data_IF_864968534483
#
_entry.id   IF_864968534483
#
_cell.length_a   1.000
_cell.length_b   1.000
_cell.length_c   1.000
_cell.angle_alpha   90.00
_cell.angle_beta   90.00
_cell.angle_gamma   90.00
#
_symmetry.space_group_name_H-M   'P 1'
#
loop_
_entity.id
_entity.type
_entity.pdbx_description
1 polymer ?
#
# COMPACT_ATOMS: atom_id res chain seq x y z
N UNK A 1 -22.96 18.22 12.27
CA UNK A 1 -22.40 17.69 13.20
C UNK A 1 -21.36 16.58 12.54
N UNK A 2 -20.23 16.48 13.05
CA UNK A 2 -19.25 15.23 12.61
C UNK A 2 -19.88 13.62 12.97
N UNK A 3 -19.30 13.05 11.61
CA UNK A 3 -20.08 11.21 12.10
C UNK A 3 -18.82 10.54 12.55
N UNK A 4 -19.60 9.87 13.46
CA UNK A 4 -18.58 9.26 14.75
C UNK A 4 -17.71 8.57 14.00
N UNK A 5 -17.51 7.69 12.96
CA UNK A 5 -16.66 7.38 12.00
C UNK A 5 -15.67 7.88 11.69
N UNK A 6 -15.77 9.28 11.56
CA UNK A 6 -14.82 10.43 11.16
C UNK A 6 -13.97 11.04 12.43
N UNK A 7 -13.95 10.64 13.38
CA UNK A 7 -12.89 11.24 14.51
C UNK A 7 -11.94 11.19 14.30
N UNK A 8 -10.91 10.48 13.57
CA UNK A 8 -9.85 10.32 13.85
C UNK A 8 -9.46 11.26 12.37
N UNK A 9 -10.24 11.56 11.35
CA UNK A 9 -9.74 12.42 10.41
C UNK A 9 -9.86 14.22 10.86
N UNK A 10 -11.42 14.28 11.50
CA UNK A 10 -11.39 15.53 11.73
C UNK A 10 -10.06 15.76 12.92
N UNK A 11 -9.96 15.00 13.98
CA UNK A 11 -8.86 15.34 14.71
C UNK A 11 -7.46 15.53 14.26
N UNK A 12 -7.09 14.63 13.41
CA UNK A 12 -5.88 15.07 12.34
C UNK A 12 -6.11 16.30 11.73
N UNK A 13 -6.80 16.59 11.12
CA UNK A 13 -7.45 17.72 10.73
C UNK A 13 -7.28 19.41 11.23
N UNK A 14 -7.30 19.52 12.68
CA UNK A 14 -7.35 19.89 13.57
C UNK A 14 -5.63 20.31 13.94
N UNK A 15 -5.10 18.94 14.00
CA UNK A 15 -3.73 19.12 14.77
C UNK A 15 -2.80 19.27 13.90
N UNK A 16 -2.89 19.05 12.68
CA UNK A 16 -2.15 18.78 11.53
C UNK A 16 -2.28 19.54 10.03
N UNK A 17 -3.70 19.77 10.11
CA UNK A 17 -4.46 20.33 8.58
C UNK A 17 -4.81 19.66 7.30
N UNK A 18 -4.37 18.17 7.84
CA UNK A 18 -4.60 17.52 6.47
C UNK A 18 -5.33 16.09 7.34
N UNK A 19 -5.69 15.08 6.45
CA UNK A 19 -6.33 13.87 6.47
C UNK A 19 -6.53 13.10 5.66
N UNK A 20 -6.53 11.71 5.54
CA UNK A 20 -6.75 10.86 4.40
C UNK A 20 -7.76 11.16 4.05
N UNK A 21 -8.98 12.06 4.39
CA UNK A 21 -10.29 12.61 3.91
C UNK A 21 -9.85 13.55 3.06
N UNK A 22 -9.14 14.74 3.46
CA UNK A 22 -8.72 15.49 2.56
C UNK A 22 -8.01 15.39 1.38
N UNK A 23 -6.85 14.44 1.48
CA UNK A 23 -6.00 14.56 0.40
C UNK A 23 -6.59 13.29 -0.30
N UNK A 24 -7.85 12.59 -0.20
CA UNK A 24 -8.17 11.33 -1.21
C UNK A 24 -9.13 12.69 -2.04
N UNK A 25 -9.90 13.53 -1.73
CA UNK A 25 -11.05 14.96 -2.01
C UNK A 25 -10.00 15.72 -2.90
N UNK A 26 -8.84 15.95 -2.71
CA UNK A 26 -8.22 17.10 -3.13
C UNK A 26 -7.10 16.23 -4.34
N UNK A 27 -6.61 15.29 -3.81
CA UNK A 27 -5.70 14.28 -4.62
C UNK A 27 -6.24 13.62 -5.40
N UNK A 28 -7.10 12.54 -4.92
CA UNK A 28 -7.61 11.19 -5.89
C UNK A 28 -8.99 11.84 -6.78
N UNK A 29 -9.72 12.52 -6.23
CA UNK A 29 -11.39 13.15 -6.58
C UNK A 29 -10.71 14.79 -7.40
N UNK A 30 -10.21 15.40 -6.87
CA UNK A 30 -9.41 16.58 -7.82
C UNK A 30 -8.76 16.48 -8.74
N UNK A 31 -8.48 15.86 -8.93
CA UNK A 31 -7.82 14.92 -10.36
C UNK A 31 -8.52 14.39 -11.28
N UNK A 32 -10.09 13.80 -11.15
CA UNK A 32 -11.01 13.11 -11.48
C UNK A 32 -11.88 14.32 -12.45
N UNK A 33 -11.37 15.57 -11.44
CA UNK A 33 -12.69 16.34 -12.25
C UNK A 33 -12.96 17.12 -11.13
N UNK A 34 -13.20 18.85 -11.18
CA UNK A 34 -13.36 19.74 -10.49
C UNK A 34 -14.60 20.18 -9.51
N UNK A 35 -15.15 19.11 -9.45
CA UNK A 35 -16.76 19.32 -9.13
C UNK A 35 -17.02 18.06 -7.38
N UNK A 36 -15.99 17.69 -6.74
CA UNK A 36 -16.34 17.42 -5.54
C UNK A 36 -17.37 18.02 -4.84
N UNK A 37 -17.52 19.01 -5.01
CA UNK A 37 -18.71 20.27 -4.57
C UNK A 37 -20.06 19.90 -5.07
N UNK A 38 -20.03 19.74 -6.25
CA UNK A 38 -21.24 19.28 -7.21
C UNK A 38 -21.73 18.04 -7.02
N UNK A 39 -21.00 16.94 -6.34
CA UNK A 39 -21.29 15.77 -5.90
C UNK A 39 -22.21 15.09 -4.79
N UNK A 40 -22.87 17.08 -4.45
CA UNK A 40 -23.53 16.02 -3.99
C UNK A 40 -24.83 17.56 -4.16
N UNK A 41 -26.33 16.93 -3.78
CA UNK A 41 -26.73 15.79 -2.96
C UNK A 41 -26.97 14.54 -3.73
N UNK A 42 -27.00 13.46 -3.32
CA UNK A 42 -27.52 12.15 -4.00
C UNK A 42 -28.87 12.33 -3.48
N UNK A 43 -30.11 12.88 -4.74
CA UNK A 43 -31.54 12.48 -4.56
C UNK A 43 -31.58 10.80 -4.25
N UNK A 44 -32.36 10.60 -4.01
CA UNK A 44 -32.95 9.24 -3.22
C UNK A 44 -33.03 8.34 -4.57
N UNK A 45 -34.00 9.59 -5.38
CA UNK A 45 -33.94 8.22 -7.01
C UNK A 45 -32.47 8.30 -7.63
N UNK A 46 -31.38 8.83 -7.97
CA UNK A 46 -30.59 8.75 -8.20
C UNK A 46 -29.49 7.37 -8.17
N UNK A 47 -29.24 6.51 -9.43
CA UNK A 47 -28.63 5.93 -9.22
C UNK A 47 -26.98 5.82 -8.91
N UNK A 48 -26.86 5.55 -7.97
CA UNK A 48 -25.23 5.92 -7.19
C UNK A 48 -24.27 5.33 -8.10
N UNK A 49 -22.97 5.50 -9.07
CA UNK A 49 -22.41 5.63 -9.72
C UNK A 49 -20.70 5.20 -9.10
N UNK A 50 -20.06 4.05 -8.99
CA UNK A 50 -19.02 3.38 -8.48
C UNK A 50 -18.03 4.65 -9.24
N UNK A 51 -17.18 5.15 -9.28
CA UNK A 51 -16.20 5.81 -8.98
C UNK A 51 -14.66 5.62 -8.62
N UNK A 52 -14.73 5.28 -7.67
CA UNK A 52 -13.33 4.91 -6.85
C UNK A 52 -13.51 3.61 -5.69
N UNK A 53 -12.89 2.45 -5.93
CA UNK A 53 -12.46 1.17 -5.56
C UNK A 53 -11.85 0.87 -4.90
N UNK A 54 -11.36 0.43 -3.74
CA UNK A 54 -10.66 0.04 -3.30
C UNK A 54 -10.77 -1.68 -2.65
N UNK A 55 -10.00 -2.72 -3.21
CA UNK A 55 -10.85 -3.86 -3.47
C UNK A 55 -9.52 -5.31 -2.71
N UNK A 56 -9.44 -5.89 -1.60
CA UNK A 56 -9.07 -7.19 -1.38
C UNK A 56 -9.28 -8.28 -2.25
N UNK A 57 -8.33 -8.25 -2.60
CA UNK A 57 -9.10 -9.62 -4.02
C UNK A 57 -9.07 -10.57 -2.67
N UNK A 58 -8.17 -10.69 -2.19
CA UNK A 58 -8.08 -12.13 -1.17
C UNK A 58 -6.79 -11.61 -0.18
N UNK A 59 -6.81 -12.96 1.34
CA UNK A 59 -5.56 -12.62 1.77
C UNK A 59 -4.66 -13.95 1.78
N UNK A 60 -5.25 -14.61 0.48
CA UNK A 60 -3.74 -15.38 0.15
C UNK A 60 -2.65 -14.85 0.00
N UNK A 61 -1.57 -14.88 0.05
CA UNK A 61 -0.35 -14.19 0.20
C UNK A 61 0.76 -15.60 -0.12
N UNK A 62 2.12 -15.57 -0.57
CA UNK A 62 3.32 -16.48 -0.51
C UNK A 62 4.37 -15.73 0.33
N UNK A 63 3.59 -14.60 1.48
CA UNK A 63 4.76 -14.37 2.38
C UNK A 63 3.71 -14.19 3.22
N UNK A 64 4.90 -14.17 4.74
CA UNK A 64 4.27 -14.21 6.65
C UNK A 64 5.06 -12.85 7.01
N UNK A 65 4.89 -11.49 6.12
CA UNK A 65 5.53 -10.41 7.07
C UNK A 65 5.72 -10.24 7.80
N UNK A 66 6.62 -10.12 8.82
CA UNK A 66 6.48 -9.30 10.59
C UNK A 66 5.69 -8.69 10.97
N UNK A 67 5.27 -7.62 9.94
CA UNK A 67 4.26 -6.75 10.11
C UNK A 67 2.80 -7.11 10.10
N UNK A 68 2.21 -8.45 9.09
CA UNK A 68 1.48 -8.96 9.01
C UNK A 68 0.68 -9.73 10.19
N UNK A 69 -0.03 -10.47 9.84
CA UNK A 69 -0.81 -11.49 10.71
C UNK A 69 -1.32 -12.44 9.80
N UNK A 70 -2.14 -13.18 10.67
CA UNK A 70 -2.75 -14.29 9.52
C UNK A 70 -4.03 -13.68 9.04
N UNK A 71 -5.14 -13.05 9.09
CA UNK A 71 -5.93 -11.79 8.26
C UNK A 71 -5.56 -11.38 7.10
N UNK A 72 -4.02 -11.03 7.15
CA UNK A 72 -3.48 -9.95 5.86
C UNK A 72 -3.01 -11.19 5.53
N UNK A 73 -2.19 -12.19 5.72
CA UNK A 73 -1.78 -13.32 4.79
C UNK A 73 -1.73 -14.97 5.49
N UNK A 74 -2.61 -15.56 3.91
CA UNK A 74 -2.70 -17.06 4.64
C UNK A 74 -1.42 -17.87 4.67
N UNK A 75 -0.20 -17.34 4.56
CA UNK A 75 0.85 -18.15 4.86
C UNK A 75 1.65 -17.95 6.19
N UNK A 76 0.54 -16.77 6.82
CA UNK A 76 1.05 -16.88 8.37
C UNK A 76 -0.11 -18.25 9.09
N UNK A 77 -0.91 -18.98 8.94
CA UNK A 77 -1.93 -19.94 9.57
C UNK A 77 -1.72 -20.93 10.16
N UNK A 78 0.49 -21.21 9.28
CA UNK A 78 0.86 -22.77 9.79
C UNK A 78 1.71 -21.59 11.47
N UNK A 79 2.31 -20.66 10.77
CA UNK A 79 3.00 -20.41 12.74
C UNK A 79 1.57 -19.46 13.81
N UNK A 80 0.38 -19.26 13.32
CA UNK A 80 -0.72 -18.94 13.73
C UNK A 80 -1.41 -19.84 14.79
N UNK A 81 -1.38 -21.16 14.24
CA UNK A 81 -1.45 -22.34 14.76
C UNK A 81 -0.41 -22.76 16.30
N UNK A 82 0.85 -22.60 15.47
CA UNK A 82 1.53 -23.19 16.33
C UNK A 82 1.96 -21.85 17.85
N UNK A 83 1.46 -20.56 17.37
CA UNK A 83 1.62 -19.73 18.72
C UNK A 83 -0.10 -19.62 19.40
N UNK A 84 -1.12 -20.17 19.16
CA UNK A 84 -2.18 -20.26 19.55
C UNK A 84 -3.15 -19.13 19.41
N UNK A 85 -2.35 -18.43 18.00
CA UNK A 85 -3.40 -17.40 17.65
C UNK A 85 -4.83 -17.35 16.82
N UNK A 86 -5.60 -16.75 16.93
CA UNK A 86 -6.69 -17.17 15.89
C UNK A 86 -7.14 -17.14 14.78
N UNK A 87 -7.53 -17.97 13.39
CA UNK A 87 -6.69 -18.28 12.36
C UNK A 87 -8.61 -17.45 11.42
N UNK A 88 -8.29 -16.10 11.46
CA UNK A 88 -10.09 -15.85 10.84
C UNK A 88 -9.92 -16.51 9.45
N UNK A 89 -11.50 -16.37 9.10
CA UNK A 89 -11.92 -17.07 7.94
C UNK A 89 -11.11 -16.15 6.79
N UNK A 90 -10.90 -16.60 5.50
CA UNK A 90 -10.25 -16.41 4.55
C UNK A 90 -10.96 -15.33 3.97
N UNK A 91 -10.36 -14.30 3.48
CA UNK A 91 -11.29 -13.45 2.71
C UNK A 91 -11.20 -14.02 1.16
N UNK A 92 -12.03 -14.17 0.41
CA UNK A 92 -12.37 -14.40 -1.16
C UNK A 92 -12.77 -13.36 -1.59
N UNK A 93 -12.23 -13.12 -3.19
CA UNK A 93 -12.99 -12.41 -3.79
C UNK A 93 -14.34 -12.98 -4.33
N UNK A 94 -15.22 -12.13 -3.97
CA UNK A 94 -16.37 -12.35 -4.07
C UNK A 94 -16.96 -11.69 -5.60
N UNK A 95 -16.90 -11.81 -6.83
CA UNK A 95 -17.23 -10.56 -7.87
C UNK A 95 -18.48 -10.14 -7.08
N UNK A 96 -18.30 -8.99 -7.18
CA UNK A 96 -19.49 -7.41 -6.80
C UNK A 96 -20.15 -8.10 -7.52
N UNK A 97 -21.45 -9.14 -7.12
CA UNK A 97 -22.21 -9.55 -8.27
C UNK A 97 -23.15 -8.44 -8.54
N UNK A 98 -23.28 -8.01 -9.70
CA UNK A 98 -24.29 -7.29 -10.77
C UNK A 98 -23.85 -5.51 -10.53
N UNK A 99 -22.40 -5.63 -9.43
CA UNK A 99 -22.16 -4.27 -9.59
C UNK A 99 -21.56 -3.69 -11.16
N UNK A 100 -22.52 -2.70 -11.62
CA UNK A 100 -21.53 -2.37 -12.46
C UNK A 100 -20.23 -1.05 -12.38
N UNK A 101 -19.34 -1.77 -12.49
CA UNK A 101 -17.98 -1.07 -13.07
C UNK A 101 -17.35 -0.42 -13.97
N UNK A 102 -18.04 -0.29 -15.00
CA UNK A 102 -18.18 0.70 -16.51
C UNK A 102 -17.93 2.18 -16.05
N UNK A 103 -18.11 2.43 -14.93
CA UNK A 103 -18.18 4.13 -14.31
C UNK A 103 -16.93 4.31 -13.70
N UNK A 104 -16.38 3.17 -13.27
CA UNK A 104 -15.03 2.69 -12.66
C UNK A 104 -14.27 4.40 -13.11
N UNK A 105 -13.70 5.27 -12.04
CA UNK A 105 -12.38 6.09 -12.70
C UNK A 105 -10.98 5.64 -12.01
N UNK A 106 -11.07 5.31 -10.73
CA UNK A 106 -9.86 4.93 -9.80
C UNK A 106 -9.99 3.30 -8.77
N UNK A 107 -9.16 2.30 -9.44
CA UNK A 107 -9.21 1.07 -8.53
C UNK A 107 -7.70 0.75 -7.77
N UNK A 108 -8.28 0.52 -6.96
CA UNK A 108 -6.97 0.22 -6.12
C UNK A 108 -7.15 -1.16 -5.67
N UNK A 109 -6.05 -2.17 -5.85
CA UNK A 109 -5.84 -3.38 -6.36
C UNK A 109 -4.93 -3.35 -4.76
N UNK A 110 -5.33 -4.67 -4.02
CA UNK A 110 -4.36 -5.00 -2.54
C UNK A 110 -4.93 -6.52 -2.19
N UNK A 111 -4.76 -6.28 -1.03
CA UNK A 111 -5.00 -7.81 -0.28
C UNK A 111 -3.85 -8.57 0.30
N UNK A 112 -3.87 -10.24 0.24
CA UNK A 112 -2.46 -10.51 0.89
C UNK A 112 -1.27 -10.12 -0.47
N UNK A 113 -1.67 -11.56 -1.84
CA UNK A 113 -0.84 -10.70 -3.00
C UNK A 113 -1.83 -10.45 -4.13
N UNK A 114 -2.11 -9.98 -4.85
CA UNK A 114 -2.89 -9.65 -5.83
C UNK A 114 -2.57 -10.70 -6.80
N UNK A 115 -1.20 -10.54 -7.21
CA UNK A 115 -0.59 -10.89 -8.46
C UNK A 115 -1.04 -12.84 -8.72
N UNK A 116 -1.08 -13.40 -7.49
CA UNK A 116 -1.49 -14.35 -7.03
C UNK A 116 -2.92 -14.77 -7.88
N UNK A 117 -3.27 -14.10 -8.27
CA UNK A 117 -4.90 -14.17 -8.51
C UNK A 117 -5.40 -13.32 -10.07
N UNK A 118 -5.09 -14.15 -10.95
CA UNK A 118 -4.38 -13.55 -12.34
C UNK A 118 -6.53 -13.72 -12.77
N UNK A 119 -6.98 -14.32 -12.67
CA UNK A 119 -8.29 -14.99 -13.18
C UNK A 119 -9.16 -13.21 -12.71
N UNK A 120 -9.08 -13.37 -11.27
CA UNK A 120 -9.86 -12.32 -10.47
C UNK A 120 -9.42 -11.03 -10.72
N UNK A 121 -8.02 -10.26 -11.41
CA UNK A 121 -7.68 -9.30 -11.67
C UNK A 121 -8.31 -9.16 -13.16
N UNK A 122 -8.30 -10.39 -14.09
CA UNK A 122 -9.04 -10.39 -15.66
C UNK A 122 -10.23 -9.68 -15.35
N UNK A 123 -11.10 -10.58 -14.65
CA UNK A 123 -12.46 -10.46 -14.36
C UNK A 123 -12.95 -8.82 -13.82
N UNK A 124 -12.30 -8.45 -12.75
CA UNK A 124 -12.34 -6.90 -13.02
C UNK A 124 -12.34 -6.20 -13.77
N UNK A 125 -10.85 -5.96 -14.57
CA UNK A 125 -10.44 -5.33 -15.60
C UNK A 125 -11.56 -5.25 -16.90
N UNK A 126 -11.92 -5.98 -17.23
CA UNK A 126 -12.65 -6.85 -18.60
C UNK A 126 -14.17 -6.07 -18.34
N UNK A 127 -15.07 -5.62 -16.96
CA UNK A 127 -15.73 -5.09 -16.63
C UNK A 127 -16.11 -3.63 -16.27
N UNK A 128 -14.39 -3.04 -16.53
CA UNK A 128 -13.89 -1.70 -16.48
C UNK A 128 -13.89 -1.02 -17.87
N UNK A 129 -13.83 0.38 -17.82
CA UNK A 129 -13.83 1.00 -18.94
C UNK A 129 -12.49 1.65 -18.87
N UNK A 130 -11.31 0.47 -19.45
CA UNK A 130 -10.04 0.76 -19.71
C UNK A 130 -8.98 2.13 -19.63
N UNK A 131 -9.54 2.21 -20.89
CA UNK A 131 -9.01 4.20 -21.01
C UNK A 131 -9.48 4.93 -20.32
N UNK A 132 -10.05 4.68 -19.50
CA UNK A 132 -10.64 5.79 -18.06
C UNK A 132 -10.64 5.71 -17.07
N UNK A 133 -10.06 4.47 -16.99
CA UNK A 133 -9.50 3.64 -15.92
C UNK A 133 -8.25 4.06 -14.91
N UNK A 134 -7.88 4.94 -13.96
CA UNK A 134 -6.18 4.60 -13.13
C UNK A 134 -6.77 3.73 -12.03
N UNK A 135 -5.41 2.62 -12.20
CA UNK A 135 -5.23 1.81 -11.50
C UNK A 135 -3.97 1.82 -10.62
N UNK A 136 -4.40 1.50 -8.88
CA UNK A 136 -3.26 1.32 -8.23
C UNK A 136 -2.85 -0.21 -8.08
N UNK A 137 -2.07 -0.70 -8.64
CA UNK A 137 -1.78 -2.01 -7.71
C UNK A 137 -0.45 -1.92 -6.75
N UNK A 138 -0.73 -2.82 -5.68
CA UNK A 138 0.13 -3.07 -4.61
C UNK A 138 0.09 -4.45 -4.44
N UNK A 139 1.73 -4.72 -5.18
CA UNK A 139 2.61 -6.18 -4.69
C UNK A 139 3.35 -6.11 -3.45
N UNK A 140 3.57 -7.46 -3.06
CA UNK A 140 4.87 -7.71 -2.14
C UNK A 140 6.43 -8.03 -3.15
N UNK A 141 6.48 -7.66 -4.68
CA UNK A 141 7.35 -7.78 -5.74
C UNK A 141 7.91 -8.81 -5.79
N UNK A 142 7.53 -10.21 -5.31
CA UNK A 142 7.43 -11.47 -5.69
C UNK A 142 7.30 -12.38 -6.92
N UNK A 143 6.28 -11.40 -7.56
CA UNK A 143 5.65 -12.42 -8.89
C UNK A 143 5.57 -10.83 -9.42
N UNK A 144 5.51 -11.50 -11.20
CA UNK A 144 5.18 -10.46 -12.02
C UNK A 144 3.66 -11.16 -12.52
N UNK A 145 3.12 -9.75 -13.40
CA UNK A 145 1.62 -9.92 -13.88
C UNK A 145 2.15 -10.77 -15.42
N UNK A 146 1.03 -11.64 -15.13
CA UNK A 146 1.19 -12.60 -16.65
C UNK A 146 0.16 -11.68 -18.14
N UNK A 147 0.75 -11.80 -18.60
CA UNK A 147 0.64 -11.39 -20.11
C UNK A 147 -0.82 -10.77 -20.65
N UNK A 148 -1.51 -11.83 -20.20
CA UNK A 148 -2.98 -11.61 -20.20
C UNK A 148 -3.16 -10.38 -19.78
N UNK A 149 -2.42 -10.27 -18.27
CA UNK A 149 -2.75 -8.71 -17.38
C UNK A 149 -2.09 -7.97 -18.11
N UNK A 150 -0.71 -8.05 -18.64
CA UNK A 150 -0.06 -7.19 -19.22
C UNK A 150 -0.91 -6.25 -20.15
N UNK A 151 -1.57 -6.87 -21.37
CA UNK A 151 -2.07 -6.51 -22.15
C UNK A 151 -3.43 -5.47 -21.81
N UNK A 152 -4.15 -5.76 -20.78
CA UNK A 152 -4.75 -4.78 -20.19
C UNK A 152 -4.40 -3.69 -19.24
N UNK A 153 -3.35 -3.62 -18.50
CA UNK A 153 -2.51 -2.75 -18.18
C UNK A 153 -2.10 -1.70 -19.14
N UNK A 154 -1.69 -2.20 -20.23
CA UNK A 154 -1.35 -1.34 -21.82
C UNK A 154 -2.34 -0.80 -21.95
N UNK A 155 -4.17 -0.62 -21.73
CA UNK A 155 -5.00 0.10 -22.04
C UNK A 155 -5.28 1.18 -21.19
N UNK A 156 -4.86 1.23 -19.95
CA UNK A 156 -5.40 2.17 -18.88
C UNK A 156 -4.97 3.20 -19.07
N UNK A 157 -5.64 4.02 -18.73
CA UNK A 157 -5.47 5.71 -18.43
C UNK A 157 -4.25 6.13 -18.01
N UNK A 158 -3.90 4.82 -16.97
CA UNK A 158 -2.79 5.42 -15.58
C UNK A 158 -2.68 4.09 -15.03
N UNK A 159 -1.28 3.72 -14.80
CA UNK A 159 -0.89 2.64 -14.26
C UNK A 159 -0.11 3.40 -12.74
N UNK A 160 -0.34 2.68 -12.12
CA UNK A 160 0.89 3.05 -10.57
C UNK A 160 0.88 1.79 -9.92
N UNK A 161 2.44 1.00 -10.35
CA UNK A 161 2.45 -0.24 -9.49
C UNK A 161 3.37 0.05 -8.16
N UNK A 162 3.11 -0.13 -7.04
CA UNK A 162 3.68 0.21 -5.61
C UNK A 162 4.28 -1.15 -5.29
N UNK A 163 5.38 -1.04 -5.19
CA UNK A 163 6.55 -2.53 -4.75
C UNK A 163 6.78 -2.32 -3.45
N UNK A 164 6.27 -3.05 -2.67
CA UNK A 164 6.59 -3.18 -1.13
C UNK A 164 7.45 -3.99 -0.68
N UNK A 165 8.56 -3.03 -0.21
CA UNK A 165 10.25 -3.26 -0.29
C UNK A 165 10.55 -2.83 1.20
N UNK A 166 11.24 -3.64 2.08
CA UNK A 166 11.12 -2.59 3.50
C UNK A 166 13.03 -2.42 3.78
N UNK A 167 13.73 -2.83 2.92
CA UNK A 167 15.37 -3.09 3.24
C UNK A 167 16.03 -3.99 2.46
N UNK A 168 17.14 -3.95 2.26
CA UNK A 168 18.13 -5.09 1.17
C UNK A 168 18.17 -6.26 1.84
N UNK A 169 18.72 -6.98 0.91
CA UNK A 169 18.82 -8.64 1.09
C UNK A 169 18.50 -9.19 2.34
N UNK A 170 19.42 -9.75 3.15
CA UNK A 170 18.86 -11.22 4.19
C UNK A 170 17.46 -10.07 5.23
N UNK A 171 18.09 -8.79 5.29
CA UNK A 171 17.02 -8.21 5.91
C UNK A 171 15.76 -8.14 5.58
N UNK A 172 15.89 -7.96 4.24
CA UNK A 172 13.94 -7.76 3.79
C UNK A 172 13.53 -8.98 3.48
N UNK A 173 14.41 -9.83 3.27
CA UNK A 173 13.58 -11.44 3.42
C UNK A 173 13.42 -12.12 4.90
N UNK A 174 13.82 -11.36 5.97
CA UNK A 174 13.72 -11.62 7.23
C UNK A 174 12.26 -10.96 7.33
N UNK A 175 12.11 -9.38 6.99
CA UNK A 175 10.60 -8.79 7.76
C UNK A 175 9.96 -9.23 6.71
N UNK A 176 10.17 -10.17 5.90
CA UNK A 176 8.73 -10.53 4.36
C UNK A 176 9.22 -11.89 4.16
N UNK A 177 9.52 -12.51 5.45
CA UNK A 177 9.50 -14.25 5.12
C UNK A 177 8.68 -14.70 3.95
N UNK A 178 9.25 -15.29 3.05
CA UNK A 178 9.05 -15.89 2.11
C UNK A 178 9.24 -15.50 0.63
N UNK A 179 9.94 -14.31 0.82
CA UNK A 179 10.42 -13.55 -0.28
C UNK A 179 11.97 -13.82 -0.38
N UNK A 180 12.49 -14.07 -1.58
CA UNK A 180 13.81 -14.03 -1.83
C UNK A 180 14.45 -12.48 -2.77
N UNK A 181 15.86 -12.09 -1.89
CA UNK A 181 16.05 -10.63 -2.22
C UNK A 181 16.35 -10.63 -3.81
N UNK A 182 16.75 -11.37 -4.33
CA UNK A 182 17.33 -11.30 -5.73
C UNK A 182 16.14 -11.55 -6.44
N UNK A 183 15.05 -11.85 -6.45
CA UNK A 183 13.98 -12.10 -6.98
C UNK A 183 13.37 -10.84 -6.99
N UNK A 184 12.75 -10.38 -5.54
CA UNK A 184 12.56 -8.87 -5.48
C UNK A 184 13.13 -7.89 -6.10
N UNK A 185 14.50 -7.70 -5.95
CA UNK A 185 15.46 -6.90 -7.11
C UNK A 185 15.71 -7.36 -8.41
N UNK A 186 15.58 -7.94 -8.72
CA UNK A 186 15.16 -8.90 -10.30
C UNK A 186 13.62 -8.31 -10.95
N UNK A 187 12.39 -8.54 -10.06
CA UNK A 187 10.87 -7.67 -10.79
C UNK A 187 11.26 -6.21 -10.06
N UNK A 188 11.94 -5.54 -9.36
CA UNK A 188 12.30 -4.00 -9.21
C UNK A 188 12.52 -3.43 -10.57
N UNK A 189 13.53 -4.14 -10.86
CA UNK A 189 14.14 -3.94 -12.29
C UNK A 189 13.72 -4.16 -13.76
N UNK A 190 12.67 -5.12 -13.69
CA UNK A 190 11.86 -5.49 -14.60
C UNK A 190 10.59 -4.84 -14.57
N UNK A 191 10.06 -4.55 -13.26
CA UNK A 191 9.03 -2.95 -13.26
C UNK A 191 9.47 -1.74 -14.25
N UNK A 192 11.06 -1.42 -13.44
CA UNK A 192 11.56 -0.52 -13.74
C UNK A 192 11.68 -0.10 -15.26
N UNK A 193 11.72 -1.11 -15.87
CA UNK A 193 12.21 -1.24 -17.41
C UNK A 193 10.69 -0.99 -18.39
N UNK A 194 9.40 -1.13 -17.59
CA UNK A 194 7.94 -1.21 -18.15
C UNK A 194 7.81 0.65 -18.50
N UNK A 195 7.89 0.59 -20.23
CA UNK A 195 7.10 1.99 -20.54
C UNK A 195 5.53 2.32 -19.91
N UNK A 196 4.84 1.19 -19.76
CA UNK A 196 2.95 1.18 -19.73
C UNK A 196 3.07 1.50 -18.04
N UNK A 197 3.49 1.56 -16.91
CA UNK A 197 3.45 1.87 -16.19
C UNK A 197 4.40 2.90 -15.04
N UNK A 198 4.19 3.78 -13.99
CA UNK A 198 5.03 4.12 -13.10
C UNK A 198 4.75 2.71 -11.94
N UNK A 199 6.26 3.23 -11.53
CA UNK A 199 6.64 2.83 -10.24
C UNK A 199 6.90 3.69 -9.11
N UNK A 200 6.14 2.82 -8.02
CA UNK A 200 6.48 3.36 -6.85
C UNK A 200 7.07 2.16 -6.06
N UNK A 201 8.28 3.00 -4.29
CA UNK A 201 8.32 1.75 -3.57
C UNK A 201 7.69 2.57 -2.13
N UNK A 202 7.05 1.09 -1.53
CA UNK A 202 6.50 1.80 -0.31
C UNK A 202 7.28 0.72 1.17
N UNK A 203 7.60 0.97 1.72
CA UNK A 203 8.90 0.46 3.06
C UNK A 203 7.67 0.87 4.13
N UNK A 204 7.73 -0.12 5.32
CA UNK A 204 7.38 0.26 6.57
C UNK A 204 8.63 0.31 7.55
N UNK A 205 8.62 1.20 8.15
CA UNK A 205 9.67 1.44 9.28
C UNK A 205 9.16 1.05 10.53
N UNK A 206 10.11 -0.07 10.88
CA UNK A 206 10.60 -0.25 12.48
C UNK A 206 11.56 -0.81 13.11
N UNK A 207 11.39 -0.67 14.04
CA UNK A 207 12.75 -1.49 14.97
C UNK A 207 14.29 -2.12 14.24
N UNK A 208 13.66 -3.21 13.26
CA UNK A 208 14.18 -3.94 12.68
C UNK A 208 15.13 -3.29 11.38
N UNK A 209 14.39 -2.07 10.62
CA UNK A 209 14.93 -1.61 9.82
C UNK A 209 15.28 0.34 9.97
N UNK A 210 14.81 0.82 11.15
CA UNK A 210 15.07 2.14 11.07
C UNK A 210 16.55 2.87 11.25
N UNK A 211 17.37 2.41 11.32
CA UNK A 211 18.44 2.56 11.07
C UNK A 211 18.96 2.83 9.34
N UNK A 212 18.15 1.94 8.63
CA UNK A 212 18.72 1.76 7.57
C UNK A 212 17.87 1.97 6.49
N UNK A 213 16.46 2.29 6.34
CA UNK A 213 15.57 2.54 5.44
C UNK A 213 15.73 3.72 4.90
N UNK A 214 16.94 4.70 4.85
CA UNK A 214 16.91 6.13 4.20
C UNK A 214 18.19 5.36 3.24
N UNK A 215 19.06 4.57 3.26
CA UNK A 215 19.42 3.43 1.61
C UNK A 215 18.68 3.40 0.94
N UNK A 216 17.95 2.63 1.90
CA UNK A 216 16.69 2.23 0.48
C UNK A 216 15.99 3.41 -0.48
N UNK A 217 15.87 4.67 0.56
CA UNK A 217 15.29 5.75 -0.22
C UNK A 217 16.55 5.72 -0.94
N UNK A 218 17.71 6.59 -0.86
CA UNK A 218 18.51 6.76 -1.65
C UNK A 218 18.88 5.95 -3.14
N UNK A 219 18.81 4.67 -2.84
CA UNK A 219 19.03 3.55 -3.99
C UNK A 219 18.09 4.04 -4.68
N UNK A 220 16.25 4.29 -4.37
CA UNK A 220 15.15 4.27 -5.33
C UNK A 220 15.17 5.80 -5.56
N UNK A 221 16.07 6.69 -5.34
CA UNK A 221 16.09 8.04 -5.71
C UNK A 221 17.05 7.85 -7.26
N UNK A 222 18.27 7.07 -6.55
CA UNK A 222 19.27 6.91 -8.09
C UNK A 222 19.03 5.93 -9.36
N UNK A 223 17.55 5.50 -8.76
CA UNK A 223 17.20 4.77 -10.14
C UNK A 223 16.23 5.37 -10.62
N UNK A 224 15.42 6.64 -10.41
CA UNK A 224 14.60 7.53 -10.94
C UNK A 224 13.20 7.36 -9.88
N UNK A 225 13.32 6.51 -8.81
CA UNK A 225 12.02 5.80 -8.83
C UNK A 225 11.19 6.29 -7.16
N UNK A 226 9.85 7.02 -7.33
CA UNK A 226 9.58 7.67 -6.13
C UNK A 226 9.35 6.77 -4.59
N UNK A 227 10.10 6.34 -3.64
CA UNK A 227 10.22 5.92 -2.59
C UNK A 227 9.35 6.59 -1.44
N UNK A 228 8.24 6.15 -0.67
CA UNK A 228 7.46 6.94 0.76
C UNK A 228 7.90 5.64 1.86
N UNK A 229 8.01 6.17 2.85
CA UNK A 229 7.74 5.30 4.09
C UNK A 229 6.99 5.46 5.12
N UNK A 230 6.47 4.54 5.68
CA UNK A 230 5.37 5.02 6.69
C UNK A 230 6.09 4.17 8.21
N UNK A 231 6.11 4.98 9.28
CA UNK A 231 6.14 4.01 10.55
C UNK A 231 5.33 3.57 10.48
N UNK A 232 5.40 2.15 11.24
CA UNK A 232 4.85 1.08 11.54
C UNK A 232 3.11 1.35 12.67
N UNK A 233 2.64 0.84 12.21
CA UNK A 233 1.08 1.01 13.73
C UNK A 233 1.31 0.21 14.54
N UNK A 234 1.38 -1.30 13.88
CA UNK A 234 1.10 -2.31 14.23
C UNK A 234 2.15 -3.74 13.82
N UNK A 235 2.37 -4.75 14.56
CA UNK A 235 2.39 -5.06 16.63
C UNK A 235 2.90 -3.68 16.95
N UNK A 236 2.68 -3.25 18.24
CA UNK A 236 3.28 -2.17 19.09
C UNK A 236 4.92 -2.13 19.45
N UNK A 237 4.99 -3.68 19.80
CA UNK A 237 6.51 -3.77 20.15
C UNK A 237 7.28 -3.80 19.21
N UNK A 238 7.02 -3.43 17.94
CA UNK A 238 7.88 -3.25 16.72
C UNK A 238 8.17 -1.85 16.63
N UNK A 239 7.20 -1.10 16.98
CA UNK A 239 7.58 0.71 16.88
C UNK A 239 8.62 1.13 17.06
N UNK A 240 9.71 1.80 16.63
CA UNK A 240 10.57 2.85 16.84
C UNK A 240 10.82 3.19 18.45
N UNK A 241 9.82 3.61 18.94
CA UNK A 241 9.57 4.21 20.54
C UNK A 241 9.76 3.18 21.14
N UNK A 242 10.03 1.66 21.41
CA UNK A 242 10.63 0.89 22.23
C UNK A 242 11.92 0.38 22.28
N UNK A 243 12.24 1.16 21.38
CA UNK A 243 14.13 0.84 20.92
C UNK A 243 15.02 1.02 22.62
N UNK A 244 15.90 0.91 23.30
CA UNK A 244 16.89 1.44 24.14
C UNK A 244 17.22 2.99 23.88
N UNK A 245 16.91 3.44 25.00
CA UNK A 245 17.38 5.11 24.95
C UNK A 245 18.61 5.20 24.10
N UNK A 246 19.17 4.52 24.57
CA UNK A 246 21.13 4.72 23.85
C UNK A 246 21.02 4.71 22.26
N UNK A 247 20.28 3.72 21.56
CA UNK A 247 20.27 3.70 20.18
C UNK A 247 19.59 4.79 19.51
N UNK A 248 18.10 4.70 20.08
CA UNK A 248 17.09 6.30 19.94
C UNK A 248 17.94 7.89 19.59
N UNK A 249 18.73 7.59 20.75
CA UNK A 249 19.90 9.24 20.79
C UNK A 249 20.65 9.25 19.72
N UNK A 250 21.31 7.94 19.08
CA UNK A 250 22.06 7.57 18.27
C UNK A 250 20.80 7.93 16.47
N UNK A 251 19.83 7.49 16.38
CA UNK A 251 19.18 7.60 15.47
C UNK A 251 18.76 8.81 15.12
N UNK A 252 18.68 9.93 16.31
CA UNK A 252 18.28 10.77 16.39
C UNK A 252 19.09 11.59 15.73
N UNK A 253 20.54 11.91 16.50
CA UNK A 253 21.44 12.20 15.37
C UNK A 253 21.72 11.82 14.05
N UNK A 254 21.41 10.83 13.69
CA UNK A 254 21.87 10.06 12.73
C UNK A 254 20.70 11.00 11.59
N UNK A 255 19.46 11.17 11.84
CA UNK A 255 18.15 11.84 10.97
C UNK A 255 18.11 13.35 11.07
N UNK A 256 18.99 13.97 11.89
CA UNK A 256 19.08 15.28 12.36
C UNK A 256 19.20 16.61 10.90
N UNK A 257 19.67 16.34 10.19
CA UNK A 257 19.65 16.40 8.71
C UNK A 257 18.88 16.26 7.41
N UNK A 258 17.84 15.12 8.14
CA UNK A 258 16.80 14.44 6.63
C UNK A 258 15.76 14.78 7.14
N UNK A 259 15.24 16.15 8.20
CA UNK A 259 13.94 16.25 8.46
C UNK A 259 12.88 16.67 7.42
N UNK A 260 13.39 16.99 6.15
CA UNK A 260 12.66 17.57 4.90
C UNK A 260 11.92 16.50 4.70
N UNK A 261 12.36 15.14 4.86
CA UNK A 261 11.04 14.39 4.25
C UNK A 261 9.86 13.55 5.48
N UNK A 262 8.47 13.68 4.95
CA UNK A 262 7.87 13.46 6.14
C UNK A 262 7.91 12.22 6.92
N UNK A 263 8.42 11.34 5.86
CA UNK A 263 8.64 9.49 6.87
C UNK A 263 9.74 9.95 8.05
N UNK A 264 10.81 10.66 7.67
CA UNK A 264 11.56 11.15 8.71
C UNK A 264 11.29 12.14 10.08
N UNK A 265 10.20 12.63 9.55
CA UNK A 265 9.79 13.04 10.73
C UNK A 265 9.07 12.65 11.52
N UNK A 266 7.90 11.57 10.87
CA UNK A 266 7.50 10.93 12.15
C UNK A 266 8.10 9.42 12.79
N UNK A 267 8.94 9.58 11.95
CA UNK A 267 10.22 8.45 12.85
C UNK A 267 11.01 9.14 13.45
N UNK A 268 11.73 10.60 13.40
CA UNK A 268 12.06 11.33 14.68
C UNK A 268 10.58 11.41 15.79
N UNK A 269 9.61 11.52 15.59
CA UNK A 269 8.36 11.84 16.13
C UNK A 269 8.40 10.30 17.59
N UNK A 270 8.64 9.52 16.68
CA UNK A 270 8.58 8.23 17.48
C UNK A 270 9.64 7.41 17.97
N UNK A 271 10.75 8.29 17.69
CA UNK A 271 11.84 8.18 19.05
C UNK A 271 12.30 8.83 19.94
N UNK A 272 11.47 10.18 20.10
CA UNK A 272 11.17 11.16 21.28
C UNK A 272 9.65 10.76 22.24
N UNK A 273 9.24 9.46 21.61
CA UNK A 273 8.47 8.60 22.63
C UNK A 273 9.41 8.20 23.57
#
# INVERSE_FOLDING_TARGET
KPVKGCSRCYRLERETGTSMRLDVNTGIFGGIGQDVEKMVPVHKDSKTKLRYLELSISNACNNSCRMCGPELSTHWYKDAKTLGMEIPKGIQYNPLNKTDLSDLRFLKLLGGEPLLHPKEIIDILDRCDLPKLNLMLITNTTQRPTEEIIQRFKQLNKLTITLSIDAFGPLNEFLRTGSRWEEVKENLHWFRKQGWCKITVHGVISIYNVNCFMELHRYCRRLGIFANFMVIEGPEYMRPRHLPEQVKQQLLKKYENEEKLSFVKDTIYELKQ
#
